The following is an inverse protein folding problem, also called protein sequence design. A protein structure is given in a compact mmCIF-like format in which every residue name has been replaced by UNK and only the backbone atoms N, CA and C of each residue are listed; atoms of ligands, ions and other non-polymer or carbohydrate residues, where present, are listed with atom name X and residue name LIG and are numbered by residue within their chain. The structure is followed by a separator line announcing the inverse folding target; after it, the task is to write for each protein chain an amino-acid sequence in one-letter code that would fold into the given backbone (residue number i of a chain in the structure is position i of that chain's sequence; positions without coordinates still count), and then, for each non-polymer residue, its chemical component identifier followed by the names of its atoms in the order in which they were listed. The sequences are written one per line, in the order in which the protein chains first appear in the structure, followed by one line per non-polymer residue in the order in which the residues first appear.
data_IF_995535103914
#
_entry.id   IF_995535103914
#
_cell.length_a   1.000
_cell.length_b   1.000
_cell.length_c   1.000
_cell.angle_alpha   90.00
_cell.angle_beta   90.00
_cell.angle_gamma   90.00
#
_symmetry.space_group_name_H-M   'P 1'
#
loop_
_entity.id
_entity.type
_entity.pdbx_description
1 polymer ?
#
# COMPACT_ATOMS: atom_id res chain seq x y z
N UNK A 1 -6.12 32.01 12.15
CA UNK A 1 -5.58 32.78 11.19
C UNK A 1 -6.31 33.94 11.09
N UNK A 2 -7.35 34.49 11.18
CA UNK A 2 -8.02 35.81 11.11
C UNK A 2 -7.72 36.90 12.16
N UNK A 3 -7.07 36.47 13.37
CA UNK A 3 -6.64 37.08 14.30
C UNK A 3 -5.36 37.62 13.68
N UNK A 4 -4.48 37.00 13.35
CA UNK A 4 -2.69 36.76 12.75
C UNK A 4 -3.01 37.75 11.50
N UNK A 5 -4.17 38.12 10.45
CA UNK A 5 -4.14 38.62 9.58
C UNK A 5 -4.37 40.22 9.83
N UNK A 6 -5.59 40.20 11.21
CA UNK A 6 -6.16 41.89 11.71
C UNK A 6 -4.86 42.64 12.19
N UNK A 7 -3.92 41.62 12.83
CA UNK A 7 -2.02 41.99 13.37
C UNK A 7 -1.16 42.58 12.05
N UNK A 8 -1.97 42.45 11.13
CA UNK A 8 -1.35 43.26 9.65
C UNK A 8 -0.01 41.98 8.94
N UNK A 9 0.04 40.81 9.53
CA UNK A 9 0.69 40.25 9.01
C UNK A 9 0.48 39.36 7.94
N UNK A 10 1.04 39.26 6.79
CA UNK A 10 0.92 38.06 5.98
C UNK A 10 0.77 36.27 6.07
N UNK A 11 0.24 35.61 6.23
CA UNK A 11 -0.49 34.43 6.82
C UNK A 11 0.00 33.69 4.69
N UNK A 12 1.19 33.12 4.83
CA UNK A 12 1.56 32.10 3.64
C UNK A 12 1.32 30.71 4.09
N UNK A 13 1.20 29.80 3.37
CA UNK A 13 1.31 28.63 3.38
C UNK A 13 2.84 27.70 3.82
N UNK A 14 2.97 27.00 5.10
CA UNK A 14 4.64 26.53 5.06
C UNK A 14 4.75 25.48 4.61
N UNK A 15 3.70 24.58 3.80
CA UNK A 15 3.67 22.94 2.96
C UNK A 15 5.06 23.05 2.27
N UNK A 16 5.70 24.09 1.53
CA UNK A 16 6.66 24.04 0.61
C UNK A 16 7.77 23.96 1.47
N UNK A 17 8.29 24.58 2.76
CA UNK A 17 9.24 24.65 3.94
C UNK A 17 8.81 23.26 4.69
N UNK A 18 8.14 22.52 4.68
CA UNK A 18 7.87 21.66 5.29
C UNK A 18 8.46 20.53 4.45
N UNK A 19 8.09 20.64 3.23
CA UNK A 19 8.58 19.84 2.36
C UNK A 19 9.75 19.51 1.89
N UNK A 20 10.48 21.00 2.03
CA UNK A 20 11.82 20.66 1.96
C UNK A 20 12.67 19.96 2.81
N UNK A 21 12.12 19.82 3.98
CA UNK A 21 12.96 19.46 5.37
C UNK A 21 12.18 18.08 5.32
N UNK A 22 11.36 17.37 4.71
CA UNK A 22 10.59 16.40 5.40
C UNK A 22 9.92 15.51 4.24
N UNK A 23 10.74 15.51 3.34
CA UNK A 23 9.94 14.62 1.98
C UNK A 23 11.22 14.50 1.20
N UNK A 24 12.38 14.65 1.65
CA UNK A 24 13.85 14.88 0.74
C UNK A 24 14.45 13.60 1.70
N UNK A 25 14.57 12.34 1.12
CA UNK A 25 15.42 11.04 1.73
C UNK A 25 16.54 11.20 1.07
N UNK A 26 17.63 11.07 2.39
CA UNK A 26 19.03 10.96 1.98
C UNK A 26 19.10 9.37 1.05
N UNK A 27 20.64 9.38 0.39
CA UNK A 27 20.74 8.56 -0.06
C UNK A 27 20.77 7.00 0.96
N UNK A 28 21.32 6.99 2.17
CA UNK A 28 20.75 5.68 3.19
C UNK A 28 19.31 5.59 3.38
N UNK A 29 18.57 6.47 3.67
CA UNK A 29 17.01 6.74 3.62
C UNK A 29 16.81 5.46 2.37
N UNK A 30 17.09 5.99 1.08
CA UNK A 30 16.70 5.36 -0.29
C UNK A 30 17.00 4.27 -0.36
N UNK A 31 18.50 3.72 -0.09
CA UNK A 31 18.68 2.52 -0.31
C UNK A 31 18.30 1.49 0.86
N UNK A 32 17.68 2.27 2.24
CA UNK A 32 17.08 1.36 3.30
C UNK A 32 15.37 1.03 2.87
N UNK A 33 15.29 2.02 2.12
CA UNK A 33 13.64 1.79 1.55
C UNK A 33 13.61 0.79 0.74
N UNK A 34 14.43 0.60 -0.04
CA UNK A 34 14.82 -0.45 -0.98
C UNK A 34 14.99 -2.39 -0.66
N UNK A 35 15.76 -1.80 0.44
CA UNK A 35 16.35 -3.18 1.09
C UNK A 35 14.65 -3.47 1.60
N UNK A 36 14.19 -2.66 2.94
CA UNK A 36 13.04 -3.15 3.35
C UNK A 36 11.36 -2.97 2.12
N UNK A 37 11.48 -2.47 0.70
CA UNK A 37 10.63 -3.11 0.03
C UNK A 37 10.60 -4.81 -0.85
N UNK A 38 12.06 -4.93 -0.64
CA UNK A 38 12.10 -6.56 -1.14
C UNK A 38 11.87 -7.53 0.01
N UNK A 39 11.94 -7.07 1.00
CA UNK A 39 11.89 -7.27 2.49
C UNK A 39 10.15 -8.13 2.89
N UNK A 40 9.70 -6.81 2.39
CA UNK A 40 8.01 -6.40 2.47
C UNK A 40 7.85 -7.77 1.32
N UNK A 41 8.16 -7.37 -0.01
CA UNK A 41 7.45 -8.43 -1.04
C UNK A 41 8.07 -9.95 -0.69
N UNK A 42 8.95 -10.72 0.10
CA UNK A 42 9.21 -11.73 0.43
C UNK A 42 8.14 -11.87 1.20
N UNK A 43 7.85 -11.30 2.21
CA UNK A 43 7.13 -11.39 3.48
C UNK A 43 5.37 -12.01 2.36
N UNK A 44 5.13 -10.87 1.78
CA UNK A 44 3.62 -11.12 1.45
C UNK A 44 3.33 -12.41 0.34
N UNK A 45 4.67 -12.85 -0.60
CA UNK A 45 4.59 -14.01 -0.90
C UNK A 45 4.13 -15.20 0.18
N UNK A 46 5.08 -15.12 1.21
CA UNK A 46 5.21 -15.98 2.05
C UNK A 46 3.64 -15.83 2.14
N UNK A 47 3.30 -15.16 2.85
CA UNK A 47 1.65 -14.90 3.24
C UNK A 47 0.64 -15.08 2.80
N UNK A 48 0.72 -15.37 0.99
CA UNK A 48 -0.01 -15.63 0.07
C UNK A 48 0.09 -17.41 -0.09
N UNK A 49 1.16 -17.84 0.40
CA UNK A 49 1.54 -19.32 0.34
C UNK A 49 1.52 -20.10 1.43
N UNK A 50 1.48 -18.97 1.95
CA UNK A 50 0.65 -19.61 3.85
C UNK A 50 -0.66 -19.92 3.31
N UNK A 51 -1.61 -19.08 3.67
CA UNK A 51 -2.81 -19.04 2.93
C UNK A 51 -3.31 -20.30 1.98
N UNK A 52 -2.59 -20.53 1.00
CA UNK A 52 -2.84 -21.38 -0.29
C UNK A 52 -2.24 -22.65 1.03
N UNK A 53 -1.08 -23.33 1.21
CA UNK A 53 -0.96 -24.32 2.13
C UNK A 53 -2.39 -24.63 3.09
N UNK A 54 -2.70 -23.58 3.82
CA UNK A 54 -3.67 -23.81 4.78
C UNK A 54 -5.13 -24.46 4.22
N UNK A 55 -5.41 -23.48 2.90
CA UNK A 55 -6.86 -24.54 1.79
C UNK A 55 -6.36 -25.77 1.55
N UNK A 56 -5.00 -26.02 1.14
CA UNK A 56 -4.83 -27.14 0.85
C UNK A 56 -4.99 -28.55 2.13
N UNK A 57 -4.54 -27.79 3.28
CA UNK A 57 -4.67 -29.31 3.93
C UNK A 57 -5.78 -29.01 4.95
N UNK A 58 -6.57 -27.87 4.85
CA UNK A 58 -7.79 -27.77 6.39
C UNK A 58 -8.58 -27.21 5.45
N UNK A 59 -9.02 -26.72 4.25
CA UNK A 59 -9.48 -25.93 3.39
C UNK A 59 -10.44 -24.73 3.70
N UNK A 60 -9.97 -23.57 4.67
CA UNK A 60 -9.95 -22.68 4.99
C UNK A 60 -8.52 -22.20 5.90
N UNK A 61 -8.59 -20.88 5.95
CA UNK A 61 -7.50 -19.77 6.41
C UNK A 61 -8.88 -18.76 6.96
N UNK A 62 -7.99 -17.88 7.85
CA UNK A 62 -8.81 -16.89 7.75
C UNK A 62 -8.41 -15.23 7.62
N UNK A 63 -8.58 -14.10 7.61
CA UNK A 63 -7.47 -12.82 7.23
C UNK A 63 -6.90 -12.73 8.58
N UNK A 64 -7.18 -12.79 9.74
CA UNK A 64 -6.65 -12.58 11.00
C UNK A 64 -5.69 -13.18 11.28
N UNK A 65 -5.31 -14.59 10.77
CA UNK A 65 -4.51 -15.73 11.08
C UNK A 65 -3.03 -15.32 9.75
N UNK A 66 -3.53 -14.86 8.60
CA UNK A 66 -2.32 -14.23 7.76
C UNK A 66 -1.98 -12.71 8.07
N UNK A 67 -2.71 -12.23 8.75
CA UNK A 67 -2.42 -10.98 9.24
C UNK A 67 -1.03 -11.27 10.43
N UNK A 68 -1.56 -11.96 11.21
CA UNK A 68 -0.73 -12.86 12.46
C UNK A 68 0.54 -13.02 12.23
N UNK A 69 0.13 -13.79 11.11
CA UNK A 69 1.99 -14.44 10.23
C UNK A 69 2.45 -13.37 9.30
N UNK A 70 2.15 -12.20 9.07
CA UNK A 70 2.94 -10.96 8.25
C UNK A 70 3.70 -10.39 9.70
N UNK A 71 2.94 -10.24 10.90
CA UNK A 71 3.18 -9.56 11.93
C UNK A 71 4.64 -9.94 12.54
N UNK A 72 4.28 -11.25 12.69
CA UNK A 72 5.29 -12.49 13.09
C UNK A 72 6.30 -11.93 12.05
N UNK A 73 6.10 -12.18 11.02
CA UNK A 73 7.35 -11.85 10.00
C UNK A 73 7.70 -10.59 10.09
N UNK A 74 7.22 -9.23 10.37
CA UNK A 74 7.66 -7.93 10.75
C UNK A 74 8.72 -7.87 11.94
N UNK A 75 8.38 -8.57 12.68
CA UNK A 75 9.11 -9.03 14.23
C UNK A 75 10.58 -9.66 13.76
N UNK A 76 10.05 -10.78 12.90
CA UNK A 76 11.43 -11.83 12.64
C UNK A 76 12.70 -10.83 12.33
N UNK A 77 12.22 -9.91 11.13
CA UNK A 77 13.18 -9.64 10.04
C UNK A 77 13.41 -8.00 10.66
N UNK A 78 12.91 -7.58 12.00
CA UNK A 78 13.65 -6.68 12.86
C UNK A 78 12.53 -5.13 12.12
N UNK A 79 11.70 -5.56 11.92
CA UNK A 79 10.24 -3.85 11.17
C UNK A 79 9.38 -3.62 12.25
N UNK A 80 8.93 -2.59 12.38
CA UNK A 80 8.02 -1.60 12.85
C UNK A 80 7.18 -1.34 11.98
N UNK A 81 5.60 -1.65 12.42
CA UNK A 81 4.82 -0.45 11.63
C UNK A 81 3.75 -0.07 12.96
N UNK A 82 3.37 1.30 12.24
CA UNK A 82 2.15 1.94 13.32
C UNK A 82 0.60 1.37 13.13
N UNK A 83 -0.16 0.42 12.63
CA UNK A 83 -0.75 -0.53 12.32
C UNK A 83 -0.37 -1.75 11.70
N UNK A 84 -1.53 -2.78 12.44
CA UNK A 84 -1.62 -4.20 12.07
C UNK A 84 -1.38 -3.77 9.67
N UNK A 85 -0.73 -4.79 9.67
CA UNK A 85 -1.20 -4.71 7.98
C UNK A 85 -2.84 -5.25 7.52
N UNK A 86 -3.24 -5.04 6.27
CA UNK A 86 -4.39 -4.94 6.06
C UNK A 86 -4.52 -6.49 5.09
N UNK A 87 -5.52 -7.27 5.65
CA UNK A 87 -5.91 -8.56 4.89
C UNK A 87 -7.65 -8.24 4.53
N UNK A 88 -7.98 -8.42 3.56
CA UNK A 88 -8.97 -8.32 3.37
C UNK A 88 -9.25 -9.60 2.22
N UNK A 89 -10.62 -10.50 2.29
CA UNK A 89 -10.82 -10.89 1.32
C UNK A 89 -12.35 -10.71 0.65
N UNK A 90 -12.17 -10.96 -0.52
CA UNK A 90 -13.44 -10.53 -1.48
C UNK A 90 -14.05 -8.71 -1.05
N UNK A 91 -15.49 -8.73 -0.42
CA UNK A 91 -15.93 -7.55 -0.26
C UNK A 91 -14.76 -6.55 0.73
N UNK A 92 -14.35 -6.97 1.51
CA UNK A 92 -13.43 -6.59 2.78
C UNK A 92 -12.08 -5.98 1.75
N UNK A 93 -11.77 -6.31 0.89
CA UNK A 93 -10.77 -5.81 -0.12
C UNK A 93 -11.08 -4.24 -0.56
N UNK A 94 -12.54 -4.20 -0.35
CA UNK A 94 -12.57 -2.46 -1.09
C UNK A 94 -12.73 -1.79 -0.19
N UNK A 95 -12.50 -1.60 1.63
CA UNK A 95 -12.61 -1.15 2.15
C UNK A 95 -10.81 -0.66 2.55
N UNK A 96 -10.63 0.24 2.33
CA UNK A 96 -8.71 0.59 2.76
C UNK A 96 -8.16 0.75 3.94
N UNK A 97 -9.58 1.11 4.97
CA UNK A 97 -9.34 1.30 6.58
C UNK A 97 -9.81 -0.10 6.86
N UNK A 98 -10.19 -1.57 6.24
CA UNK A 98 -9.94 -2.77 7.12
C UNK A 98 -9.47 -3.21 7.95
N UNK A 99 -9.34 -3.57 9.07
CA UNK A 99 -8.54 -4.24 9.95
C UNK A 99 -8.92 -5.49 10.70
N UNK A 100 -8.73 -6.54 10.19
CA UNK A 100 -9.45 -7.80 10.53
C UNK A 100 -8.81 -8.17 12.04
N UNK A 101 -9.62 -8.83 12.93
CA UNK A 101 -8.98 -8.97 14.50
C UNK A 101 -9.63 -10.20 15.02
N UNK A 102 -9.25 -10.52 16.23
CA UNK A 102 -9.47 -11.84 16.69
C UNK A 102 -10.94 -11.85 16.77
N UNK A 103 -11.73 -11.22 17.03
CA UNK A 103 -13.02 -11.68 17.53
C UNK A 103 -14.24 -10.81 15.75
N UNK A 104 -13.02 -10.02 15.27
CA UNK A 104 -13.94 -9.66 13.67
C UNK A 104 -12.72 -9.95 12.33
N UNK A 105 -13.31 -11.18 11.87
CA UNK A 105 -12.92 -11.38 10.82
C UNK A 105 -13.44 -12.32 9.36
N UNK A 106 -12.93 -12.63 8.56
CA UNK A 106 -13.85 -13.35 7.59
C UNK A 106 -13.07 -14.51 7.11
N UNK A 107 -13.78 -15.87 6.75
CA UNK A 107 -12.55 -16.97 6.30
C UNK A 107 -12.17 -16.56 4.91
N UNK A 108 -11.16 -17.18 4.54
CA UNK A 108 -10.42 -17.21 3.41
C UNK A 108 -10.89 -18.57 3.33
N UNK A 109 -11.05 -18.87 2.02
CA UNK A 109 -11.52 -20.17 1.19
C UNK A 109 -11.35 -20.20 -0.43
N UNK A 110 -10.98 -21.28 -1.19
CA UNK A 110 -10.69 -21.24 -2.57
C UNK A 110 -11.79 -20.85 -2.89
N UNK A 111 -11.19 -20.07 -4.31
CA UNK A 111 -12.55 -19.55 -5.13
C UNK A 111 -12.17 -17.69 -4.52
N UNK A 112 -11.54 -17.44 -3.28
CA UNK A 112 -11.54 -16.24 -2.86
C UNK A 112 -10.32 -15.17 -3.85
N UNK A 113 -10.80 -13.76 -3.81
CA UNK A 113 -9.90 -12.54 -3.92
C UNK A 113 -9.27 -12.65 -3.07
N UNK A 114 -7.71 -11.89 -2.37
CA UNK A 114 -7.42 -11.55 -1.26
C UNK A 114 -6.83 -10.39 -1.45
N UNK A 115 -6.71 -9.62 -0.67
CA UNK A 115 -5.68 -8.31 -0.87
C UNK A 115 -5.28 -8.14 0.44
N UNK A 116 -4.09 -7.76 0.19
CA UNK A 116 -2.67 -7.94 1.83
C UNK A 116 -2.14 -6.50 1.04
N UNK A 117 -2.18 -5.35 1.92
CA UNK A 117 -1.49 -4.33 1.61
C UNK A 117 -0.93 -4.04 3.53
N UNK A 118 0.51 -3.49 3.03
CA UNK A 118 1.44 -4.07 4.31
C UNK A 118 2.55 -2.59 4.17
N UNK A 119 2.97 -2.21 5.36
CA UNK A 119 3.89 -1.49 5.30
C UNK A 119 4.46 -1.42 6.36
N UNK A 120 6.28 -1.31 6.32
CA UNK A 120 6.99 -1.50 7.80
C UNK A 120 8.51 -0.19 7.48
N UNK A 121 8.80 -0.31 8.54
CA UNK A 121 10.12 0.02 8.46
C UNK A 121 11.42 -0.51 9.42
N UNK A 122 12.54 -0.07 8.99
CA UNK A 122 13.20 -1.23 10.40
C UNK A 122 12.99 -0.22 11.46
N UNK A 123 13.60 -0.67 12.51
CA UNK A 123 13.37 -0.49 14.39
C UNK A 123 14.53 0.71 14.35
N UNK A 124 14.78 1.55 13.38
CA UNK A 124 16.19 2.51 13.62
C UNK A 124 16.26 3.97 13.77
N UNK A 125 16.04 4.79 13.99
CA UNK A 125 16.20 6.03 13.56
C UNK A 125 16.60 6.68 12.26
N UNK A 126 15.05 7.66 12.11
CA UNK A 126 15.34 8.02 10.50
C UNK A 126 14.97 7.21 9.75
N UNK A 127 15.02 5.79 10.20
CA UNK A 127 14.05 5.36 9.17
C UNK A 127 12.89 5.83 8.06
N UNK A 128 12.43 4.94 7.22
CA UNK A 128 11.64 5.36 5.96
C UNK A 128 11.04 4.21 6.16
N UNK A 129 9.46 4.36 5.97
CA UNK A 129 8.52 3.20 5.55
C UNK A 129 8.80 3.08 3.73
N UNK A 130 8.57 1.51 4.19
CA UNK A 130 8.24 0.54 2.56
C UNK A 130 6.44 0.01 2.31
N UNK A 131 5.96 0.33 1.69
CA UNK A 131 4.56 -0.36 1.71
C UNK A 131 3.99 -0.51 0.04
N UNK A 132 3.54 -1.44 0.28
CA UNK A 132 2.99 -2.33 -0.72
C UNK A 132 1.70 -2.80 -0.83
N UNK A 133 0.93 -2.55 -2.13
CA UNK A 133 -0.96 -3.79 -1.89
C UNK A 133 -0.18 -4.76 -2.94
N UNK A 134 -0.51 -5.96 -2.77
CA UNK A 134 -1.03 -7.22 -3.85
C UNK A 134 -2.16 -7.78 -3.48
N UNK A 135 -2.36 -8.31 -4.69
CA UNK A 135 -3.60 -9.11 -4.35
C UNK A 135 -3.50 -10.89 -4.81
N UNK A 136 -4.54 -11.86 -4.96
CA UNK A 136 -4.30 -13.20 -5.26
C UNK A 136 -5.23 -13.15 -4.82
N UNK A 137 -5.66 -14.30 -6.18
CA UNK A 137 -6.83 -15.08 -6.11
C UNK A 137 -6.60 -16.69 -5.78
N UNK A 138 -7.71 -17.32 -5.10
CA UNK A 138 -7.27 -18.65 -4.62
C UNK A 138 -8.03 -19.82 -5.27
N UNK A 139 -7.52 -19.99 -6.73
CA UNK A 139 -8.21 -20.71 -7.74
C UNK A 139 -7.35 -20.77 -8.66
N UNK A 140 -7.87 -21.91 -9.80
CA UNK A 140 -6.92 -21.97 -11.08
C UNK A 140 -6.83 -20.53 -12.11
N UNK A 141 -7.81 -20.07 -12.15
CA UNK A 141 -7.87 -18.74 -12.81
C UNK A 141 -8.60 -17.82 -12.39
N UNK A 142 -8.60 -16.69 -12.06
CA UNK A 142 -9.59 -15.18 -11.30
C UNK A 142 -10.88 -15.22 -12.49
N UNK A 143 -12.17 -15.25 -12.02
CA UNK A 143 -13.09 -14.33 -12.65
C UNK A 143 -13.19 -13.28 -13.59
N UNK A 144 -13.21 -13.46 -14.80
CA UNK A 144 -13.39 -11.98 -15.57
C UNK A 144 -12.63 -10.79 -15.19
N UNK A 145 -13.90 -10.99 -14.80
CA UNK A 145 -13.97 -9.34 -14.06
C UNK A 145 -13.09 -8.82 -12.62
N UNK A 146 -12.37 -9.39 -12.15
CA UNK A 146 -11.63 -9.62 -11.23
C UNK A 146 -10.19 -9.25 -12.23
N UNK A 147 -9.83 -9.74 -13.16
CA UNK A 147 -8.94 -9.81 -14.13
C UNK A 147 -9.00 -8.21 -14.52
N UNK A 148 -10.27 -7.74 -15.13
CA UNK A 148 -10.84 -6.58 -15.73
C UNK A 148 -10.57 -5.59 -15.13
N UNK A 149 -11.02 -5.56 -13.29
CA UNK A 149 -11.11 -4.80 -12.57
C UNK A 149 -9.51 -4.20 -12.35
N UNK A 150 -8.90 -5.52 -11.72
CA UNK A 150 -6.72 -5.44 -11.77
C UNK A 150 -6.05 -4.73 -12.83
N UNK A 151 -6.68 -4.78 -14.27
CA UNK A 151 -5.84 -4.54 -15.07
C UNK A 151 -6.28 -2.71 -15.31
N UNK A 152 -7.21 -2.51 -14.77
CA UNK A 152 -7.67 -0.96 -14.74
C UNK A 152 -6.88 -0.72 -13.63
N UNK A 153 -6.71 -1.02 -12.58
CA UNK A 153 -5.74 -0.68 -11.74
C UNK A 153 -4.46 -0.09 -11.69
N UNK A 154 -3.59 -1.60 -12.35
CA UNK A 154 -2.93 -1.53 -12.76
C UNK A 154 -2.21 -0.50 -13.60
N UNK A 155 -3.33 -0.29 -14.77
CA UNK A 155 -2.86 0.45 -15.86
C UNK A 155 -2.89 2.16 -15.36
N UNK A 156 -3.71 1.90 -14.04
CA UNK A 156 -3.97 3.64 -13.60
C UNK A 156 -2.35 3.58 -12.53
N UNK A 157 -2.08 2.93 -11.95
CA UNK A 157 -0.81 2.96 -11.45
C UNK A 157 0.37 3.24 -12.18
N UNK A 158 -0.06 2.30 -13.46
CA UNK A 158 1.49 2.55 -14.35
C UNK A 158 1.38 3.97 -15.18
N UNK A 159 0.26 4.73 -15.38
CA UNK A 159 0.14 5.94 -15.73
C UNK A 159 0.70 6.74 -14.67
N UNK A 160 0.48 6.94 -13.07
CA UNK A 160 0.89 7.39 -12.65
C UNK A 160 2.33 7.71 -11.95
N UNK A 161 2.98 6.14 -12.36
CA UNK A 161 4.60 6.00 -12.60
C UNK A 161 5.18 6.86 -13.65
N UNK A 162 4.74 6.57 -14.80
CA UNK A 162 5.00 7.39 -16.16
C UNK A 162 4.69 8.79 -15.90
N UNK A 163 3.96 9.52 -15.99
CA UNK A 163 3.40 10.85 -15.16
C UNK A 163 4.59 11.50 -14.01
N UNK A 164 5.26 10.81 -13.53
CA UNK A 164 6.41 11.04 -12.52
C UNK A 164 7.91 10.93 -13.36
N UNK A 165 7.71 10.33 -14.06
CA UNK A 165 9.32 9.83 -14.76
C UNK A 165 8.99 11.33 -15.66
N UNK A 166 8.23 11.35 -16.43
CA UNK A 166 7.55 12.70 -18.00
C UNK A 166 8.19 13.72 -16.90
N UNK A 167 7.75 14.42 -16.33
CA UNK A 167 7.47 15.06 -15.51
C UNK A 167 9.32 15.70 -14.67
N UNK A 168 9.59 14.50 -14.32
CA UNK A 168 11.18 14.60 -13.83
C UNK A 168 12.33 14.88 -15.22
N UNK A 169 11.53 13.64 -16.29
CA UNK A 169 12.62 14.33 -17.36
C UNK A 169 12.80 15.68 -17.70
N UNK A 170 11.55 15.98 -17.67
CA UNK A 170 11.37 18.02 -18.01
C UNK A 170 12.10 18.74 -16.60
N UNK A 171 12.54 18.48 -15.80
CA UNK A 171 13.06 18.93 -14.56
C UNK A 171 12.10 19.55 -14.03
N UNK A 172 10.62 19.04 -14.03
CA UNK A 172 9.42 19.53 -13.27
C UNK A 172 9.12 18.66 -12.32
N UNK A 173 9.09 19.12 -10.51
CA UNK A 173 8.68 18.16 -9.53
C UNK A 173 6.70 18.37 -9.53
N UNK A 174 5.66 17.35 -10.36
CA UNK A 174 4.75 17.88 -10.56
C UNK A 174 3.93 17.95 -8.38
N UNK A 175 2.50 18.88 -8.33
CA UNK A 175 2.00 18.65 -7.20
C UNK A 175 1.54 17.34 -6.98
N UNK A 176 1.06 16.75 -5.68
CA UNK A 176 0.30 15.32 -5.61
C UNK A 176 -0.99 14.83 -6.33
N UNK A 177 -1.68 16.49 -5.82
CA UNK A 177 -3.10 16.29 -7.13
C UNK A 177 -2.90 15.92 -8.65
N UNK A 178 -1.76 16.66 -9.10
CA UNK A 178 -1.25 16.53 -10.86
C UNK A 178 -1.19 14.95 -10.88
N UNK A 179 -0.96 14.03 -9.92
CA UNK A 179 -0.56 12.88 -10.04
C UNK A 179 -1.69 11.87 -9.69
N UNK A 180 -2.43 12.39 -8.64
CA UNK A 180 -4.19 12.19 -8.38
C UNK A 180 -4.71 11.12 -9.97
N UNK A 181 -4.96 12.74 -10.30
CA UNK A 181 -5.63 13.38 -11.36
C UNK A 181 -5.43 12.30 -12.40
N UNK A 182 -4.02 12.05 -13.34
CA UNK A 182 -3.66 11.50 -13.75
C UNK A 182 -3.81 9.82 -13.31
N UNK A 183 -4.01 9.28 -12.29
CA UNK A 183 -4.49 7.91 -11.96
C UNK A 183 -6.09 8.04 -12.18
N UNK A 184 -6.33 8.71 -11.31
CA UNK A 184 -7.85 8.89 -11.53
C UNK A 184 -8.82 8.86 -12.67
N UNK A 185 -8.16 9.84 -13.98
CA UNK A 185 -8.27 9.62 -15.15
C UNK A 185 -8.77 8.61 -15.88
N UNK A 186 -7.57 7.65 -15.83
CA UNK A 186 -7.75 6.11 -16.39
C UNK A 186 -8.70 5.16 -15.66
N UNK A 187 -9.15 5.24 -14.30
CA UNK A 187 -10.02 5.05 -13.80
C UNK A 187 -11.41 5.36 -13.97
N UNK A 188 -11.55 6.74 -14.22
CA UNK A 188 -13.22 6.95 -14.71
C UNK A 188 -13.44 6.63 -16.13
N UNK A 189 -11.95 6.71 -17.34
CA UNK A 189 -12.43 6.38 -18.25
C UNK A 189 -12.64 4.81 -18.43
N UNK A 190 -12.62 4.32 -17.86
CA UNK A 190 -13.26 2.80 -17.48
C UNK A 190 -14.11 2.54 -16.82
N UNK A 191 -15.15 3.71 -16.53
CA UNK A 191 -16.28 3.58 -15.59
C UNK A 191 -16.32 3.18 -14.39
N UNK A 192 -15.70 3.43 -13.89
CA UNK A 192 -15.23 3.58 -12.44
C UNK A 192 -15.32 4.59 -11.65
#
# INVERSE_FOLDING_TARGET
LELVRQCGATVVSSADLVQLFESRWTDEQADQHRATARTLTSIVNEAFERGASALRETGMTTEFEIQKFIQRRFQEEGLITDSPPIVGVNANAANPHYSPSESSHSPVRKGDFLLIDLWAKPATPDSVYADITWTAFYGKSAPERVIEVFNVVRGARDRGVQFLQETARQGRYPQGWEVDDAVREVIRAAGY
#
